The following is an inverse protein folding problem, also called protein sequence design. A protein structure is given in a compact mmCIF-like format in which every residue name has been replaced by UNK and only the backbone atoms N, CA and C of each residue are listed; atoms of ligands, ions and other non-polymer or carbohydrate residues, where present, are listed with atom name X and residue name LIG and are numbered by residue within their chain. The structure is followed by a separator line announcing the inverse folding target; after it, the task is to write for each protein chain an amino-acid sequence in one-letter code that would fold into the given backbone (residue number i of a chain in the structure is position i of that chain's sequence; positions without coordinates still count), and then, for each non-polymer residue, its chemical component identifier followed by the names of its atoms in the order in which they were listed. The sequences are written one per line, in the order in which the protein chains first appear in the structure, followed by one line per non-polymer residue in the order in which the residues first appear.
data_IF_587746654247
#
_entry.id   IF_587746654247
#
_cell.length_a   1.000
_cell.length_b   1.000
_cell.length_c   1.000
_cell.angle_alpha   90.00
_cell.angle_beta   90.00
_cell.angle_gamma   90.00
#
_symmetry.space_group_name_H-M   'P 1'
#
loop_
_entity.id
_entity.type
_entity.pdbx_description
1 polymer ?
#
# COMPACT_ATOMS: atom_id res chain seq x y z
N UNK A 1 13.86 -4.26 -6.62
CA UNK A 1 14.32 -4.84 -7.82
C UNK A 1 13.38 -4.77 -8.68
N UNK A 2 11.91 -5.46 -8.71
CA UNK A 2 10.93 -5.63 -9.82
C UNK A 2 10.71 -3.93 -9.95
N UNK A 3 10.64 -3.68 -9.14
CA UNK A 3 9.87 -1.58 -8.87
C UNK A 3 11.09 -1.05 -9.86
N UNK A 4 12.26 -1.24 -9.22
CA UNK A 4 12.94 -0.39 -10.19
C UNK A 4 13.47 -0.61 -11.31
N UNK A 5 12.87 -2.19 -11.92
CA UNK A 5 13.01 -2.41 -13.41
C UNK A 5 11.77 -1.53 -14.22
N UNK A 6 10.61 -1.85 -13.48
CA UNK A 6 9.76 -1.24 -13.87
C UNK A 6 9.75 0.26 -14.19
N UNK A 7 10.53 1.27 -13.40
CA UNK A 7 11.06 2.60 -13.45
C UNK A 7 11.94 2.89 -14.51
N UNK A 8 13.08 2.21 -14.61
CA UNK A 8 14.13 2.33 -15.72
C UNK A 8 13.61 1.94 -17.12
N UNK A 9 12.15 0.79 -16.90
CA UNK A 9 11.38 0.35 -18.05
C UNK A 9 10.73 1.63 -18.82
N UNK A 10 10.02 2.33 -17.66
CA UNK A 10 9.58 3.89 -18.02
C UNK A 10 9.97 4.81 -18.84
N UNK A 11 11.10 4.73 -17.70
CA UNK A 11 12.19 6.06 -18.35
C UNK A 11 12.36 5.91 -19.91
N UNK A 12 12.64 4.83 -20.39
CA UNK A 12 13.29 4.59 -21.35
C UNK A 12 11.90 4.58 -22.73
N UNK A 13 11.18 3.93 -22.05
CA UNK A 13 9.76 4.58 -22.94
C UNK A 13 9.64 5.62 -23.11
N UNK A 14 9.62 6.71 -22.43
CA UNK A 14 9.03 8.03 -22.04
C UNK A 14 10.28 8.93 -23.31
N UNK A 15 11.66 8.54 -22.93
CA UNK A 15 12.55 8.80 -24.20
C UNK A 15 12.30 8.63 -25.59
N UNK A 16 11.76 7.39 -25.44
CA UNK A 16 11.55 6.99 -26.95
C UNK A 16 9.89 7.85 -27.16
N UNK A 17 9.38 8.09 -26.36
CA UNK A 17 8.08 8.91 -26.99
C UNK A 17 8.47 10.75 -27.44
N UNK A 18 9.47 10.96 -26.80
CA UNK A 18 10.50 12.59 -26.63
C UNK A 18 11.07 12.28 -27.86
N UNK A 19 11.24 11.43 -28.73
CA UNK A 19 12.10 11.06 -29.65
C UNK A 19 13.77 10.90 -29.19
N UNK A 20 14.03 11.24 -27.98
CA UNK A 20 15.68 11.39 -27.60
C UNK A 20 15.68 9.59 -27.69
N UNK A 21 15.64 8.82 -28.09
CA UNK A 21 15.44 7.31 -28.30
C UNK A 21 15.26 6.72 -29.09
N UNK A 22 16.15 6.46 -30.14
CA UNK A 22 15.61 5.65 -31.61
C UNK A 22 15.71 4.11 -31.52
N UNK A 23 16.20 3.57 -30.56
CA UNK A 23 16.11 2.01 -30.50
C UNK A 23 14.91 1.62 -29.21
N UNK A 24 14.58 0.39 -29.36
CA UNK A 24 13.50 -0.61 -28.65
C UNK A 24 13.93 -0.17 -27.06
N UNK A 25 13.13 -0.29 -26.45
CA UNK A 25 13.00 -0.16 -25.19
C UNK A 25 14.51 -1.08 -24.66
N UNK A 26 15.42 -1.19 -23.93
CA UNK A 26 16.62 -2.16 -23.16
C UNK A 26 15.79 -3.65 -22.80
N UNK A 27 15.01 -3.41 -22.02
CA UNK A 27 14.29 -3.80 -20.95
C UNK A 27 12.95 -4.55 -21.38
N UNK A 28 13.01 -4.20 -22.56
CA UNK A 28 11.18 -4.75 -23.08
C UNK A 28 11.20 -6.48 -23.19
N UNK A 29 12.22 -6.92 -22.97
CA UNK A 29 12.56 -8.56 -22.76
C UNK A 29 13.09 -8.86 -21.81
N UNK A 30 13.26 -8.22 -21.04
CA UNK A 30 13.55 -8.47 -19.41
C UNK A 30 12.49 -9.16 -18.33
N UNK A 31 12.22 -10.17 -18.61
CA UNK A 31 11.82 -10.75 -17.30
C UNK A 31 11.98 -10.16 -16.14
N UNK A 32 10.62 -10.13 -15.84
CA UNK A 32 10.48 -9.28 -14.08
C UNK A 32 10.62 -10.75 -13.03
N UNK A 33 11.75 -10.61 -12.04
CA UNK A 33 12.40 -11.91 -11.25
C UNK A 33 11.15 -12.21 -10.58
N UNK A 34 10.67 -13.68 -10.40
CA UNK A 34 10.00 -13.93 -9.64
C UNK A 34 10.20 -13.90 -8.17
N UNK A 35 9.53 -13.05 -7.28
CA UNK A 35 9.99 -12.64 -5.73
C UNK A 35 8.56 -14.00 -5.47
N UNK A 36 9.26 -14.96 -4.80
CA UNK A 36 7.94 -15.60 -3.66
C UNK A 36 7.41 -14.66 -2.88
N UNK A 37 6.28 -14.19 -3.31
CA UNK A 37 5.08 -13.54 -2.44
C UNK A 37 5.76 -13.81 -1.16
N UNK A 38 5.85 -12.99 -0.27
CA UNK A 38 5.60 -12.81 1.15
C UNK A 38 4.50 -13.23 1.40
N UNK A 39 3.74 -14.34 2.24
CA UNK A 39 2.75 -14.91 2.90
C UNK A 39 2.18 -13.33 3.68
N UNK A 40 1.15 -12.87 3.44
CA UNK A 40 0.17 -11.89 4.26
C UNK A 40 -0.13 -12.27 5.32
N UNK A 41 0.53 -12.07 6.36
CA UNK A 41 -0.08 -12.84 7.56
C UNK A 41 -1.41 -12.29 8.17
N UNK A 42 -2.74 -12.53 8.73
CA UNK A 42 -3.73 -12.14 8.82
C UNK A 42 -3.66 -12.19 10.46
N UNK A 43 -4.74 -11.45 11.12
CA UNK A 43 -4.72 -11.38 12.65
C UNK A 43 -5.84 -11.86 12.97
N UNK A 44 -5.73 -13.27 13.44
CA UNK A 44 -7.08 -14.02 14.61
C UNK A 44 -7.76 -12.84 15.06
N UNK A 45 -8.57 -13.50 15.53
CA UNK A 45 -9.81 -12.63 16.54
C UNK A 45 -9.06 -12.54 18.07
N UNK A 46 -8.75 -13.38 18.75
CA UNK A 46 -7.87 -13.58 19.70
C UNK A 46 -6.84 -12.07 19.61
N UNK A 47 -6.00 -11.95 18.73
CA UNK A 47 -4.83 -11.49 18.17
C UNK A 47 -5.78 -9.95 17.89
N UNK A 48 -6.79 -9.67 17.30
CA UNK A 48 -7.72 -8.27 16.95
C UNK A 48 -7.57 -8.14 18.44
N UNK A 49 -8.25 -9.03 19.48
CA UNK A 49 -8.72 -8.36 21.06
C UNK A 49 -7.35 -7.63 21.90
N UNK A 50 -6.01 -8.42 21.41
CA UNK A 50 -4.89 -8.13 22.37
C UNK A 50 -4.36 -6.79 21.48
N UNK A 51 -4.47 -6.71 20.93
CA UNK A 51 -4.11 -5.40 19.68
C UNK A 51 -5.03 -4.66 19.86
N UNK A 52 -6.28 -4.50 20.42
CA UNK A 52 -7.05 -3.36 20.67
C UNK A 52 -6.87 -2.80 22.25
N UNK A 53 -6.33 -3.67 23.03
CA UNK A 53 -6.75 -3.98 24.15
C UNK A 53 -5.33 -2.51 24.53
N UNK A 54 -4.34 -3.43 23.53
CA UNK A 54 -2.81 -2.48 23.41
C UNK A 54 -3.13 -1.14 22.92
N UNK A 55 -3.68 -0.96 22.10
CA UNK A 55 -3.97 0.16 21.46
C UNK A 55 -4.78 1.25 22.30
N UNK A 56 -5.42 1.21 23.18
CA UNK A 56 -6.55 1.43 23.99
C UNK A 56 -5.77 1.86 25.26
N UNK A 57 -4.85 1.10 25.81
CA UNK A 57 -3.48 1.08 26.67
C UNK A 57 -3.02 2.99 26.52
N UNK A 58 -2.23 2.70 25.03
CA UNK A 58 -1.07 3.98 24.36
C UNK A 58 -1.95 4.85 24.65
N UNK A 59 -2.88 4.97 23.56
CA UNK A 59 -3.75 5.87 23.07
C UNK A 59 -5.28 5.72 22.47
N UNK A 60 -6.51 6.38 23.14
CA UNK A 60 -7.63 6.02 22.58
C UNK A 60 -7.47 6.51 20.96
N UNK A 61 -6.92 7.45 20.51
CA UNK A 61 -6.95 7.54 18.89
C UNK A 61 -6.46 6.48 18.21
N UNK A 62 -5.47 5.86 18.43
CA UNK A 62 -4.70 4.82 18.03
C UNK A 62 -5.87 3.72 17.90
N UNK A 63 -6.47 3.16 18.97
CA UNK A 63 -7.57 2.52 19.47
C UNK A 63 -8.58 2.90 18.64
N UNK A 64 -9.12 4.06 18.24
CA UNK A 64 -10.36 4.63 16.84
C UNK A 64 -9.78 3.90 15.69
N UNK A 65 -8.64 4.49 15.15
CA UNK A 65 -8.12 3.91 13.81
C UNK A 65 -8.21 2.55 13.59
N UNK A 66 -7.81 1.99 14.52
CA UNK A 66 -7.29 0.61 14.47
C UNK A 66 -9.03 0.33 14.31
N UNK A 67 -9.98 0.66 15.07
CA UNK A 67 -11.36 -0.19 14.75
C UNK A 67 -11.80 -0.02 13.41
N UNK A 68 -11.57 1.78 13.28
CA UNK A 68 -12.03 1.97 11.78
C UNK A 68 -11.56 0.87 10.54
N UNK A 69 -9.84 0.63 10.54
CA UNK A 69 -9.93 -0.12 9.89
C UNK A 69 -10.15 -1.21 9.97
N UNK A 70 -10.25 -1.98 10.83
CA UNK A 70 -10.94 -3.23 11.15
C UNK A 70 -12.15 -3.57 10.84
N UNK A 71 -13.30 -2.48 10.78
CA UNK A 71 -14.82 -2.33 10.34
C UNK A 71 -15.39 -1.89 8.74
N UNK A 72 -14.35 -1.42 8.31
CA UNK A 72 -14.66 -0.82 7.03
C UNK A 72 -13.32 -1.68 5.87
N UNK A 73 -12.34 -1.96 6.02
CA UNK A 73 -10.84 -2.55 5.40
C UNK A 73 -10.16 -1.44 4.95
N UNK A 74 -10.57 -0.20 5.50
CA UNK A 74 -9.60 0.94 5.25
C UNK A 74 -8.05 0.70 5.69
N UNK A 75 -7.17 1.40 4.45
CA UNK A 75 -5.81 1.44 4.49
C UNK A 75 -5.76 2.83 5.75
N UNK A 76 -4.30 1.76 6.46
CA UNK A 76 -4.52 2.64 7.68
C UNK A 76 -4.25 4.18 7.51
N UNK A 77 -3.40 4.78 6.15
CA UNK A 77 -3.62 6.05 6.06
C UNK A 77 -4.78 6.82 5.52
N UNK A 78 -6.00 5.79 5.26
CA UNK A 78 -7.24 6.42 4.86
C UNK A 78 -7.98 6.76 6.31
N UNK A 79 -7.75 5.66 7.32
CA UNK A 79 -8.20 5.91 8.40
C UNK A 79 -7.70 6.93 8.93
N UNK A 80 -6.66 6.83 9.24
CA UNK A 80 -6.04 8.06 10.02
C UNK A 80 -6.53 9.57 9.44
N UNK A 81 -6.39 9.75 7.97
CA UNK A 81 -6.80 11.05 7.48
C UNK A 81 -7.93 11.42 7.47
N UNK A 82 -9.13 10.32 8.06
CA UNK A 82 -10.52 11.08 7.75
C UNK A 82 -10.88 12.17 8.79
N UNK A 83 -11.79 12.92 7.73
CA UNK A 83 -12.11 14.05 8.32
C UNK A 83 -13.65 14.31 8.38
N UNK A 84 -14.14 15.18 9.53
CA UNK A 84 -15.30 15.45 10.09
C UNK A 84 -16.11 15.16 8.40
N UNK A 85 -15.62 15.82 7.12
CA UNK A 85 -16.64 16.16 6.16
C UNK A 85 -16.69 14.76 5.41
N UNK A 86 -15.80 14.23 5.74
CA UNK A 86 -15.89 12.67 5.01
C UNK A 86 -17.63 11.54 5.95
N UNK A 87 -17.86 11.86 7.09
CA UNK A 87 -18.32 11.61 7.79
C UNK A 87 -19.77 12.39 7.52
N UNK A 88 -20.77 11.18 7.33
CA UNK A 88 -22.68 11.49 7.37
C UNK A 88 -22.89 10.93 8.45
N UNK A 89 -24.03 11.94 9.23
CA UNK A 89 -25.14 11.46 10.34
C UNK A 89 -26.00 10.65 9.26
N UNK A 90 -26.09 9.24 9.79
CA UNK A 90 -27.02 8.12 9.45
C UNK A 90 -28.30 8.59 10.20
#
# INVERSE_FOLDING_TARGET
INLEQSYLSSVFSELSRLGEWSYPNPLENMRKFTIAEKEMAWLTHEQIVELLADCKRQDPILALVVKICLSTGARWREAVNLTRSQVTKY
#
